data_IF_767928334576
#
_entry.id   IF_767928334576
#
_cell.length_a   1.000
_cell.length_b   1.000
_cell.length_c   1.000
_cell.angle_alpha   90.00
_cell.angle_beta   90.00
_cell.angle_gamma   90.00
#
_symmetry.space_group_name_H-M   'P 1'
#
loop_
_entity.id
_entity.type
_entity.pdbx_description
1 polymer ?
#
# COMPACT_ATOMS: atom_id res chain seq x y z
N UNK A 1 -19.88 11.72 -4.16
CA UNK A 1 -19.81 10.71 -4.82
C UNK A 1 -20.47 9.44 -5.20
N UNK A 2 -20.56 8.70 -3.82
CA UNK A 2 -20.92 7.35 -3.92
C UNK A 2 -22.71 7.72 -4.35
N UNK A 3 -23.47 8.36 -3.35
CA UNK A 3 -25.02 8.69 -3.74
C UNK A 3 -25.17 9.23 -5.48
N UNK A 4 -24.15 9.30 -6.02
CA UNK A 4 -24.77 9.43 -7.64
C UNK A 4 -24.47 8.02 -8.29
N UNK A 5 -23.80 6.93 -7.96
CA UNK A 5 -23.20 6.06 -8.25
C UNK A 5 -24.19 5.16 -8.12
N UNK A 6 -24.59 4.94 -6.65
CA UNK A 6 -25.91 4.19 -6.26
C UNK A 6 -27.37 4.56 -7.16
N UNK A 7 -27.59 5.61 -7.05
CA UNK A 7 -29.06 6.20 -7.43
C UNK A 7 -29.42 6.51 -8.75
N UNK A 8 -27.79 6.45 -9.86
CA UNK A 8 -27.93 7.21 -11.31
C UNK A 8 -27.07 6.85 -11.97
N UNK A 9 -26.70 5.88 -11.73
CA UNK A 9 -25.38 4.69 -12.60
C UNK A 9 -26.04 4.57 -13.95
N UNK A 10 -27.51 3.97 -14.31
CA UNK A 10 -28.26 4.31 -15.61
C UNK A 10 -28.21 5.13 -16.49
N UNK A 11 -28.06 6.46 -15.65
CA UNK A 11 -28.25 7.83 -16.10
C UNK A 11 -26.79 8.69 -16.50
N UNK A 12 -25.42 8.09 -15.91
CA UNK A 12 -24.48 8.54 -15.68
C UNK A 12 -23.92 8.82 -17.26
N UNK A 13 -23.77 10.61 -17.63
CA UNK A 13 -23.27 10.19 -19.32
C UNK A 13 -21.42 10.08 -19.45
N UNK A 14 -21.20 9.74 -20.49
CA UNK A 14 -20.18 9.75 -21.24
C UNK A 14 -20.59 10.42 -22.43
N UNK A 15 -18.55 11.38 -22.52
CA UNK A 15 -18.13 12.08 -23.90
C UNK A 15 -18.25 11.51 -24.88
N UNK A 16 -18.16 9.79 -25.45
CA UNK A 16 -17.70 8.70 -26.52
C UNK A 16 -19.29 8.53 -26.44
N UNK A 17 -18.45 6.50 -25.87
CA UNK A 17 -19.10 5.58 -25.99
C UNK A 17 -20.01 5.41 -24.69
N UNK A 18 -21.33 4.95 -24.68
CA UNK A 18 -21.57 4.81 -23.25
C UNK A 18 -21.63 3.81 -22.46
N UNK A 19 -20.25 3.05 -22.65
CA UNK A 19 -19.67 1.78 -21.37
C UNK A 19 -18.91 1.71 -19.91
N UNK A 20 -18.85 0.98 -19.35
CA UNK A 20 -18.51 1.29 -18.43
C UNK A 20 -16.80 2.10 -17.88
N UNK A 21 -15.42 2.28 -18.95
CA UNK A 21 -14.90 2.00 -18.72
C UNK A 21 -14.62 3.90 -19.29
N UNK A 22 -14.88 4.02 -20.46
CA UNK A 22 -15.26 5.29 -20.92
C UNK A 22 -16.59 6.20 -19.63
N UNK A 23 -17.25 6.17 -19.40
CA UNK A 23 -17.72 6.58 -17.66
C UNK A 23 -17.30 6.97 -16.69
N UNK A 24 -16.41 5.84 -16.78
CA UNK A 24 -15.38 6.06 -15.24
C UNK A 24 -13.82 6.90 -15.75
N UNK A 25 -13.28 7.11 -16.71
CA UNK A 25 -12.28 7.08 -17.37
C UNK A 25 -11.86 8.71 -16.58
N UNK A 26 -12.73 9.88 -16.28
CA UNK A 26 -12.35 10.69 -15.47
C UNK A 26 -11.68 10.56 -14.43
N UNK A 27 -12.31 9.53 -13.32
CA UNK A 27 -12.45 8.85 -11.83
C UNK A 27 -10.80 8.11 -11.83
N UNK A 28 -10.73 6.96 -13.62
CA UNK A 28 -9.54 5.92 -13.69
C UNK A 28 -8.32 7.45 -13.30
N UNK A 29 -8.57 8.00 -14.16
CA UNK A 29 -7.59 9.30 -14.25
C UNK A 29 -7.04 10.23 -12.98
N UNK A 30 -8.11 10.26 -12.36
CA UNK A 30 -7.65 11.03 -11.05
C UNK A 30 -7.29 10.09 -10.11
N UNK A 31 -7.47 8.83 -10.19
CA UNK A 31 -6.93 7.44 -8.86
C UNK A 31 -5.26 6.97 -9.73
N UNK A 32 -5.28 7.18 -10.98
CA UNK A 32 -4.47 6.76 -11.95
C UNK A 32 -4.40 5.35 -12.80
N UNK A 33 -4.09 5.21 -13.83
CA UNK A 33 -4.02 3.97 -14.54
C UNK A 33 -3.14 3.35 -15.05
N UNK A 34 -1.65 4.29 -14.87
CA UNK A 34 -0.12 3.63 -15.54
C UNK A 34 0.99 4.29 -14.86
N UNK A 35 0.81 4.93 -13.66
CA UNK A 35 0.99 5.95 -12.44
C UNK A 35 0.47 6.58 -11.50
N UNK A 36 1.05 7.34 -10.81
CA UNK A 36 0.21 8.25 -9.91
C UNK A 36 -0.59 9.31 -10.53
N UNK A 37 -2.45 9.24 -10.06
CA UNK A 37 -3.07 9.92 -10.27
C UNK A 37 -2.72 11.08 -9.98
N UNK A 38 -3.67 12.46 -9.89
CA UNK A 38 -3.60 13.75 -9.69
C UNK A 38 -4.26 13.70 -8.72
N UNK A 39 -5.04 13.15 -7.98
CA UNK A 39 -5.54 12.97 -6.04
C UNK A 39 -4.36 12.44 -5.49
N UNK A 40 -3.22 11.77 -5.76
CA UNK A 40 -2.44 11.88 -4.97
C UNK A 40 -1.45 13.08 -4.73
N UNK A 41 -1.08 13.66 -5.71
CA UNK A 41 -0.34 14.94 -5.61
C UNK A 41 -1.36 15.57 -5.01
N UNK A 42 -2.45 16.17 -5.06
CA UNK A 42 -3.12 17.00 -4.27
C UNK A 42 -3.45 16.39 -2.06
N UNK A 43 -3.28 15.16 -2.22
CA UNK A 43 -3.54 14.35 -0.85
C UNK A 43 -1.91 14.48 -0.34
N UNK A 44 -1.04 14.88 -0.54
CA UNK A 44 0.72 14.86 -0.71
C UNK A 44 0.60 16.05 -0.14
N UNK A 45 -0.31 17.29 -0.44
CA UNK A 45 -0.18 18.88 -0.27
C UNK A 45 -1.25 19.17 0.87
N UNK A 46 -1.85 18.11 1.59
CA UNK A 46 -2.81 18.74 2.18
C UNK A 46 -2.40 18.00 3.38
N UNK A 47 -2.28 19.57 4.54
CA UNK A 47 -1.52 19.84 5.52
C UNK A 47 -2.58 18.53 6.92
N UNK A 48 -1.20 17.85 7.34
CA UNK A 48 -1.65 17.29 8.59
C UNK A 48 -1.72 17.91 9.82
N UNK A 49 -1.40 18.95 10.04
CA UNK A 49 -1.84 19.83 10.82
C UNK A 49 -2.99 20.74 11.32
N UNK A 50 -3.50 20.18 11.81
CA UNK A 50 -5.18 21.33 11.38
C UNK A 50 -4.93 22.65 11.64
N UNK A 51 -5.76 23.42 10.91
CA UNK A 51 -5.68 25.25 10.93
C UNK A 51 -4.75 25.73 10.27
N UNK A 52 -3.67 24.84 9.43
CA UNK A 52 -2.20 25.11 8.88
C UNK A 52 -2.65 25.69 7.35
N UNK A 53 -1.97 26.71 6.68
CA UNK A 53 -2.13 27.17 5.41
C UNK A 53 -2.09 25.47 4.27
N UNK A 54 -2.53 26.46 3.22
CA UNK A 54 -2.50 25.03 2.25
C UNK A 54 -0.99 25.03 1.53
N UNK A 55 -0.45 23.75 1.31
CA UNK A 55 1.02 23.37 1.46
C UNK A 55 1.73 23.80 2.54
N UNK A 56 1.35 23.83 3.53
CA UNK A 56 1.92 23.85 4.87
C UNK A 56 1.80 22.60 5.78
N UNK A 57 3.01 22.18 6.33
CA UNK A 57 2.75 20.86 7.16
C UNK A 57 2.50 19.73 6.87
N UNK A 58 3.00 19.58 5.48
CA UNK A 58 2.09 18.45 4.48
C UNK A 58 2.97 16.73 4.29
N UNK A 59 1.55 15.81 4.24
CA UNK A 59 2.43 14.62 4.13
C UNK A 59 3.71 14.23 3.36
N UNK A 60 3.95 15.17 1.85
CA UNK A 60 5.14 15.84 1.61
C UNK A 60 5.98 16.35 2.78
N UNK A 61 5.97 16.94 3.16
CA UNK A 61 6.95 17.30 4.56
C UNK A 61 7.32 16.27 4.87
N UNK A 62 6.22 15.72 5.58
CA UNK A 62 6.55 14.18 6.32
C UNK A 62 7.02 13.22 6.00
N UNK A 63 7.25 12.96 5.24
CA UNK A 63 7.58 12.37 4.00
C UNK A 63 9.14 12.13 3.75
N UNK A 64 9.57 13.91 3.62
CA UNK A 64 10.80 13.78 3.18
C UNK A 64 11.46 14.14 5.11
N UNK A 65 10.46 14.44 5.75
CA UNK A 65 11.48 14.28 7.39
C UNK A 65 11.56 13.02 7.54
N UNK A 66 11.32 11.79 6.79
CA UNK A 66 11.93 10.82 7.31
C UNK A 66 13.30 10.31 7.34
N UNK A 67 13.91 11.34 6.44
CA UNK A 67 15.05 10.96 5.93
C UNK A 67 15.95 11.04 7.00
N UNK A 68 17.51 10.32 7.27
CA UNK A 68 17.74 10.47 8.08
C UNK A 68 18.82 11.70 8.74
N UNK A 69 19.08 13.21 7.65
CA UNK A 69 19.45 14.29 7.55
C UNK A 69 18.59 14.88 7.94
N UNK A 70 17.37 14.47 7.62
CA UNK A 70 15.96 15.45 7.72
C UNK A 70 15.36 15.89 8.81
N UNK A 71 16.49 16.41 10.49
CA UNK A 71 15.98 16.77 11.26
C UNK A 71 14.93 18.05 11.69
N UNK A 72 15.27 18.73 10.96
CA UNK A 72 15.16 20.11 10.96
C UNK A 72 13.68 20.54 10.69
N UNK A 73 13.41 19.66 9.90
CA UNK A 73 11.44 19.54 8.83
C UNK A 73 10.97 18.38 10.01
N UNK A 74 11.81 17.63 10.57
CA UNK A 74 11.06 16.72 11.50
C UNK A 74 10.57 16.99 12.77
N UNK A 75 11.72 18.53 13.50
CA UNK A 75 11.43 19.00 14.47
C UNK A 75 10.30 20.28 14.42
N UNK A 76 10.52 21.16 13.32
CA UNK A 76 9.34 21.74 12.80
C UNK A 76 7.92 21.04 12.79
N UNK A 77 7.44 19.65 12.12
CA UNK A 77 6.40 19.49 12.12
C UNK A 77 6.05 18.57 13.05
N UNK A 78 6.73 17.95 14.11
CA UNK A 78 6.32 17.77 15.49
C UNK A 78 5.89 18.98 17.07
N UNK A 79 6.74 20.13 16.42
CA UNK A 79 6.11 21.12 16.96
C UNK A 79 4.87 21.74 16.70
N UNK A 80 4.63 21.90 15.37
CA UNK A 80 3.43 22.35 14.85
C UNK A 80 2.13 21.52 15.42
N UNK A 81 2.65 19.89 15.77
CA UNK A 81 1.46 19.64 15.69
C UNK A 81 1.06 19.08 17.91
N UNK A 82 2.48 19.99 18.56
CA UNK A 82 2.18 19.89 19.81
C UNK A 82 1.29 21.66 19.95
N UNK A 83 1.88 22.62 19.07
CA UNK A 83 1.26 23.89 19.73
C UNK A 83 0.02 23.83 19.25
N UNK A 84 -1.30 22.68 18.27
CA UNK A 84 -2.12 22.63 18.38
C UNK A 84 -2.86 21.73 19.04
N UNK A 85 -1.44 20.21 19.70
CA UNK A 85 -2.20 19.68 21.24
C UNK A 85 -2.95 18.41 20.23
N UNK A 86 -3.03 17.39 21.00
CA UNK A 86 -3.97 16.19 20.86
C UNK A 86 -4.44 16.08 20.64
N UNK A 87 -5.55 16.48 21.50
CA UNK A 87 -7.59 16.84 21.06
C UNK A 87 -7.24 17.21 19.98
N UNK A 88 -6.89 18.10 19.10
CA UNK A 88 -6.78 18.80 17.50
C UNK A 88 -6.37 18.10 16.50
N UNK A 89 -5.16 17.48 16.70
CA UNK A 89 -4.71 16.15 16.10
C UNK A 89 -5.58 15.07 15.94
N UNK A 90 -6.03 14.35 17.23
CA UNK A 90 -7.28 13.16 17.09
C UNK A 90 -8.33 13.55 16.32
N UNK A 91 -8.98 15.02 16.45
CA UNK A 91 -10.16 15.02 15.61
C UNK A 91 -9.66 14.80 14.43
N UNK A 92 -8.93 15.77 13.50
CA UNK A 92 -8.34 15.69 12.30
C UNK A 92 -8.28 14.59 11.80
N UNK A 93 -7.38 13.70 13.00
CA UNK A 93 -7.48 11.99 12.08
C UNK A 93 -9.04 11.53 12.33
N UNK A 94 -9.82 11.96 13.22
CA UNK A 94 -11.18 11.29 13.02
C UNK A 94 -11.86 11.74 11.73
N UNK A 95 -11.88 13.05 11.15
CA UNK A 95 -12.08 13.53 9.94
C UNK A 95 -11.13 12.87 8.82
N UNK A 96 -10.24 12.65 8.43
CA UNK A 96 -9.41 11.90 7.77
C UNK A 96 -9.72 10.30 7.55
N UNK A 97 -10.18 9.69 8.96
CA UNK A 97 -10.67 8.13 9.01
C UNK A 97 -12.06 8.20 8.69
N UNK A 98 -13.08 9.17 8.54
CA UNK A 98 -13.95 9.26 7.79
C UNK A 98 -14.04 9.57 6.03
N UNK A 99 -12.79 10.55 5.96
CA UNK A 99 -12.86 10.43 4.35
C UNK A 99 -12.19 9.05 3.54
N UNK A 100 -11.34 8.31 4.53
CA UNK A 100 -11.37 6.60 4.29
C UNK A 100 -12.37 5.89 3.79
N UNK A 101 -13.57 5.79 4.93
CA UNK A 101 -14.32 5.09 5.38
C UNK A 101 -15.58 5.32 3.80
N UNK A 102 -15.72 7.05 3.51
CA UNK A 102 -16.36 7.36 2.33
C UNK A 102 -15.86 6.91 1.13
N UNK A 103 -14.06 6.80 0.93
CA UNK A 103 -13.97 6.40 0.26
C UNK A 103 -13.73 4.83 -0.30
N UNK A 104 -13.63 4.26 0.77
CA UNK A 104 -13.64 2.79 0.58
C UNK A 104 -15.25 2.36 0.37
N UNK A 105 -16.63 3.19 0.73
CA UNK A 105 -17.25 2.98 0.35
C UNK A 105 -17.62 3.27 -0.94
N UNK A 106 -17.13 4.12 -1.46
CA UNK A 106 -17.06 4.58 -2.93
C UNK A 106 -16.55 3.52 -3.76
N UNK A 107 -15.58 2.62 -3.18
CA UNK A 107 -14.78 1.62 -3.74
C UNK A 107 -15.87 0.46 -4.20
N UNK A 108 -16.25 0.07 -3.18
CA UNK A 108 -17.36 -0.85 -2.89
C UNK A 108 -18.47 -0.88 -3.96
N UNK A 109 -18.92 0.37 -4.10
CA UNK A 109 -20.08 0.92 -5.36
C UNK A 109 -19.28 0.73 -6.64
N UNK A 110 -18.22 0.64 -6.45
CA UNK A 110 -17.42 0.93 -7.90
C UNK A 110 -16.91 -0.33 -8.47
N UNK A 111 -16.83 -1.30 -7.36
CA UNK A 111 -16.74 -2.55 -7.49
C UNK A 111 -17.72 -3.60 -7.90
N UNK A 112 -18.56 -2.94 -7.26
CA UNK A 112 -20.04 -3.77 -7.53
C UNK A 112 -20.80 -3.31 -8.50
N UNK A 113 -20.71 -2.34 -9.13
CA UNK A 113 -21.14 -2.01 -10.53
C UNK A 113 -20.31 -2.49 -12.03
N UNK A 114 -18.93 -2.55 -11.46
CA UNK A 114 -18.09 -2.52 -13.15
C UNK A 114 -17.31 -4.07 -12.81
N UNK A 115 -17.00 -4.47 -11.60
CA UNK A 115 -16.46 -5.85 -11.85
C UNK A 115 -14.73 -5.45 -12.08
N UNK A 116 -14.47 -6.59 -12.89
CA UNK A 116 -12.75 -6.20 -13.60
C UNK A 116 -12.66 -4.87 -13.88
N UNK A 117 -13.61 -3.91 -14.65
CA UNK A 117 -13.62 -2.21 -15.43
C UNK A 117 -13.59 -1.37 -14.11
N UNK A 118 -13.44 -1.94 -12.71
CA UNK A 118 -13.26 -0.66 -11.46
C UNK A 118 -12.10 -0.16 -11.84
N UNK A 119 -12.02 1.40 -11.81
CA UNK A 119 -10.97 1.95 -11.99
C UNK A 119 -10.04 1.60 -10.47
N UNK A 120 -8.75 1.59 -10.89
CA UNK A 120 -7.93 1.39 -9.82
C UNK A 120 -7.78 2.13 -8.76
N UNK A 121 -7.84 2.02 -7.39
CA UNK A 121 -8.27 2.86 -5.96
C UNK A 121 -7.03 2.65 -5.22
N UNK A 122 -6.32 1.57 -5.36
CA UNK A 122 -5.17 1.22 -4.16
C UNK A 122 -4.24 2.45 -3.53
N UNK A 123 -3.62 3.20 -4.71
CA UNK A 123 -2.97 3.90 -4.89
C UNK A 123 -3.56 5.47 -3.99
N UNK A 124 -4.25 5.68 -4.18
CA UNK A 124 -5.67 6.59 -3.55
C UNK A 124 -5.37 6.43 -2.13
N UNK A 125 -5.71 5.49 -1.65
CA UNK A 125 -6.60 4.44 -0.73
C UNK A 125 -4.73 4.70 0.38
N UNK A 126 -3.93 4.06 -0.58
CA UNK A 126 -2.48 4.28 0.55
C UNK A 126 -1.97 5.09 1.33
N UNK A 127 -2.59 6.55 0.64
CA UNK A 127 -1.63 7.27 0.38
C UNK A 127 -2.55 7.97 1.67
N UNK A 128 -3.89 7.99 1.79
CA UNK A 128 -4.80 8.38 2.92
C UNK A 128 -4.67 7.67 3.88
N UNK A 129 -4.13 6.49 4.23
CA UNK A 129 -3.49 5.31 5.28
C UNK A 129 -2.44 6.17 5.81
N UNK A 130 -1.13 6.29 4.88
CA UNK A 130 0.02 6.94 5.04
C UNK A 130 -0.20 8.25 5.80
N UNK A 131 -0.96 9.15 5.63
CA UNK A 131 -1.83 10.32 6.08
C UNK A 131 -2.22 10.21 7.24
N UNK A 132 -2.81 8.87 7.84
CA UNK A 132 -3.11 8.80 9.07
C UNK A 132 -2.42 8.18 10.09
N UNK A 133 -1.70 7.53 9.42
CA UNK A 133 -0.36 7.01 9.68
C UNK A 133 0.64 8.24 10.97
N UNK A 134 1.13 8.76 9.70
CA UNK A 134 1.68 10.43 9.76
C UNK A 134 0.78 10.99 10.95
N UNK A 135 -0.63 11.56 10.81
CA UNK A 135 -0.74 11.96 11.89
C UNK A 135 -0.92 11.69 13.27
N UNK A 136 -1.27 10.07 13.81
CA UNK A 136 -0.88 9.13 14.54
C UNK A 136 0.21 9.84 15.21
N UNK A 137 1.77 9.88 14.20
CA UNK A 137 3.01 9.70 15.19
C UNK A 137 3.57 11.07 15.46
N UNK A 138 2.82 11.92 14.70
CA UNK A 138 2.91 13.37 14.58
C UNK A 138 2.64 13.53 16.18
N UNK A 139 0.89 13.07 16.55
CA UNK A 139 0.70 13.25 17.69
C UNK A 139 0.79 12.44 18.84
N UNK A 140 1.43 11.57 18.41
CA UNK A 140 1.83 10.15 19.64
C UNK A 140 0.54 9.69 20.03
N UNK A 141 -0.28 9.06 18.75
CA UNK A 141 -1.76 8.58 19.31
C UNK A 141 -1.41 6.72 19.20
N UNK A 142 -1.21 5.72 19.79
CA UNK A 142 -0.54 4.48 20.06
C UNK A 142 -2.63 4.04 19.49
N UNK A 143 -2.15 3.08 18.51
CA UNK A 143 -3.13 2.68 17.71
C UNK A 143 -4.12 1.73 18.84
N UNK A 144 -3.53 1.21 19.81
CA UNK A 144 -4.41 0.44 21.20
C UNK A 144 -5.13 1.20 21.66
N UNK A 145 -5.28 2.44 21.84
CA UNK A 145 -6.01 3.01 22.36
C UNK A 145 -7.62 3.04 21.87
N UNK A 146 -8.14 2.95 20.54
CA UNK A 146 -9.09 2.94 19.59
C UNK A 146 -10.21 1.46 19.56
N UNK A 147 -9.88 0.58 20.18
CA UNK A 147 -10.03 -0.57 20.71
C UNK A 147 -10.83 -1.43 21.94
N UNK A 148 -11.79 -1.44 22.41
CA UNK A 148 -12.60 -2.52 22.86
C UNK A 148 -14.11 -2.10 23.86
N UNK A 149 -15.55 -2.51 23.73
CA UNK A 149 -15.63 -3.56 22.76
C UNK A 149 -17.33 -3.08 23.32
N UNK A 150 -18.50 -3.76 22.69
CA UNK A 150 -18.72 -5.48 22.29
C UNK A 150 -19.19 -5.69 21.09
N UNK A 151 -20.00 -6.65 20.31
CA UNK A 151 -20.89 -7.51 20.19
C UNK A 151 -20.57 -8.98 20.30
N UNK A 152 -21.02 -9.98 20.47
CA UNK A 152 -20.74 -11.40 21.06
C UNK A 152 -21.39 -12.18 20.92
N UNK A 153 -21.68 -13.34 19.95
CA UNK A 153 -22.08 -14.62 19.81
C UNK A 153 -22.56 -15.37 18.68
N UNK A 154 -22.70 -16.59 18.36
CA UNK A 154 -22.33 -17.73 19.57
C UNK A 154 -21.51 -18.92 18.39
N UNK A 155 -20.50 -20.28 19.03
CA UNK A 155 -19.85 -20.77 18.54
C UNK A 155 -21.20 -21.99 17.77
N UNK A 156 -20.40 -22.94 16.76
CA UNK A 156 -21.06 -24.32 16.69
C UNK A 156 -20.22 -25.30 16.56
N UNK A 157 -20.18 -26.50 17.19
CA UNK A 157 -20.11 -27.51 18.26
C UNK A 157 -19.04 -28.76 17.57
N UNK A 158 -17.85 -28.95 18.25
CA UNK A 158 -17.21 -30.32 17.44
C UNK A 158 -17.92 -31.47 17.91
N UNK A 159 -17.93 -31.94 16.79
CA UNK A 159 -18.20 -33.78 16.52
C UNK A 159 -16.90 -34.06 16.71
N UNK A 160 -16.56 -35.44 17.32
CA UNK A 160 -16.00 -36.27 17.19
C UNK A 160 -16.38 -37.21 16.12
N UNK A 161 -15.28 -37.63 15.15
CA UNK A 161 -15.75 -39.09 14.45
C UNK A 161 -14.15 -39.58 14.20
N UNK A 162 -13.80 -40.28 14.83
CA UNK A 162 -12.64 -41.10 14.24
C UNK A 162 -12.82 -42.21 13.17
N UNK A 163 -11.86 -41.94 12.00
CA UNK A 163 -11.64 -42.62 10.47
C UNK A 163 -10.16 -42.56 10.06
N UNK A 164 -9.56 -43.68 10.14
CA UNK A 164 -8.13 -43.65 9.58
C UNK A 164 -8.00 -43.85 8.13
N UNK A 165 -6.73 -42.69 8.10
CA UNK A 165 -5.90 -43.06 6.62
C UNK A 165 -6.35 -42.53 5.80
N UNK A 166 -5.43 -41.33 5.84
CA UNK A 166 -5.26 -40.87 4.73
C UNK A 166 -4.14 -39.31 4.86
N UNK A 167 -2.91 -38.92 4.66
CA UNK A 167 -2.07 -38.19 5.40
C UNK A 167 -2.23 -36.83 4.05
N UNK A 168 -3.52 -36.38 3.97
CA UNK A 168 -3.24 -34.94 3.31
C UNK A 168 -2.96 -33.89 4.27
N UNK A 169 -1.56 -33.13 3.47
CA UNK A 169 -0.77 -31.79 3.98
C UNK A 169 -1.93 -30.89 3.93
N UNK A 170 -3.17 -30.41 4.93
CA UNK A 170 -3.57 -29.21 5.23
C UNK A 170 -2.92 -28.43 5.22
N UNK A 171 -2.84 -26.99 4.88
CA UNK A 171 -2.29 -26.02 4.69
C UNK A 171 -2.06 -25.45 5.97
N UNK A 172 -1.54 -25.36 6.80
CA UNK A 172 -1.23 -24.74 8.10
C UNK A 172 -1.01 -23.25 7.99
N UNK A 173 -2.30 -22.52 8.60
CA UNK A 173 -2.66 -21.30 8.90
C UNK A 173 -0.69 -20.63 8.89
N UNK A 174 -0.84 -19.64 8.08
CA UNK A 174 0.45 -18.80 8.49
C UNK A 174 0.17 -17.55 9.34
N UNK A 175 0.73 -18.11 10.64
CA UNK A 175 0.39 -16.66 11.96
C UNK A 175 2.01 -16.24 11.26
N UNK A 176 1.77 -14.31 11.33
CA UNK A 176 2.65 -13.56 11.17
C UNK A 176 3.73 -13.69 12.53
N UNK A 177 3.59 -14.41 13.40
CA UNK A 177 4.48 -14.29 15.06
C UNK A 177 5.50 -15.34 14.56
N UNK A 178 5.86 -16.45 13.53
CA UNK A 178 6.51 -17.07 13.57
C UNK A 178 7.62 -17.69 11.98
N UNK A 179 7.77 -16.55 11.83
CA UNK A 179 8.55 -16.96 10.66
C UNK A 179 10.25 -17.80 10.73
N UNK A 180 10.12 -19.24 10.47
CA UNK A 180 11.23 -20.39 11.15
C UNK A 180 12.43 -20.16 10.05
N UNK A 181 12.09 -19.66 8.77
CA UNK A 181 13.15 -20.20 7.59
C UNK A 181 12.91 -18.41 6.12
N UNK A 182 14.17 -18.65 5.96
CA UNK A 182 14.09 -17.72 4.23
C UNK A 182 13.00 -18.12 3.62
N UNK A 183 13.24 -19.43 3.24
CA UNK A 183 11.96 -20.03 2.26
C UNK A 183 10.52 -20.07 2.97
N UNK A 184 10.46 -19.82 4.03
CA UNK A 184 9.26 -20.17 4.58
C UNK A 184 8.81 -18.47 4.28
N UNK A 185 9.24 -17.43 4.70
CA UNK A 185 8.94 -16.20 4.64
C UNK A 185 8.77 -15.42 2.73
N UNK A 186 9.27 -16.06 2.22
CA UNK A 186 9.34 -16.21 0.75
C UNK A 186 7.89 -17.12 0.04
N UNK A 187 7.50 -17.79 0.87
CA UNK A 187 6.10 -18.56 0.90
C UNK A 187 5.23 -17.70 1.27
N UNK A 188 4.95 -16.89 2.45
CA UNK A 188 4.53 -15.69 2.94
C UNK A 188 4.62 -14.72 1.87
N UNK A 189 5.61 -14.40 1.15
CA UNK A 189 5.48 -13.52 0.73
C UNK A 189 4.65 -13.82 -1.21
N UNK A 190 4.79 -14.99 -1.23
CA UNK A 190 4.27 -15.71 -2.67
C UNK A 190 2.92 -15.92 -2.55
N UNK A 191 2.38 -16.06 -1.12
CA UNK A 191 1.00 -16.04 -0.69
C UNK A 191 -0.10 -14.66 -1.10
N UNK A 192 0.95 -13.71 -0.05
CA UNK A 192 0.43 -12.37 -0.92
C UNK A 192 0.51 -11.74 -2.03
N UNK A 193 1.69 -12.27 -2.70
CA UNK A 193 1.29 -12.27 -4.14
C UNK A 193 0.03 -12.35 -5.45
N UNK A 194 -0.31 -13.64 -4.78
CA UNK A 194 -1.13 -14.65 -5.21
C UNK A 194 -2.50 -13.72 -4.53
N UNK A 195 -2.76 -13.20 -3.37
CA UNK A 195 -3.85 -12.41 -3.36
C UNK A 195 -4.39 -11.53 -4.03
N UNK A 196 -2.92 -10.68 -3.76
CA UNK A 196 -2.86 -8.85 -4.79
C UNK A 196 -2.92 -9.68 -6.64
N UNK A 197 -2.77 -10.30 -7.01
CA UNK A 197 -3.35 -11.27 -8.05
C UNK A 197 -4.59 -11.63 -8.47
N UNK A 198 -4.97 -11.65 -7.28
CA UNK A 198 -6.82 -12.09 -7.46
C UNK A 198 -7.80 -10.99 -7.31
N UNK A 199 -7.36 -9.93 -6.49
CA UNK A 199 -7.98 -9.27 -5.78
C UNK A 199 -7.63 -7.58 -6.56
N UNK A 200 -6.88 -7.52 -7.21
CA UNK A 200 -6.31 -6.27 -7.92
C UNK A 200 -5.17 -6.75 -9.32
N UNK A 201 -6.22 -7.66 -10.08
CA UNK A 201 -5.13 -8.13 -11.44
C UNK A 201 -4.10 -7.38 -11.79
N UNK A 202 -4.47 -6.18 -11.86
CA UNK A 202 -3.35 -5.35 -12.62
C UNK A 202 -2.64 -3.88 -11.57
N UNK A 203 -2.34 -4.22 -10.53
CA UNK A 203 -1.83 -4.16 -9.07
C UNK A 203 0.03 -4.33 -9.67
N UNK A 204 0.86 -3.41 -9.55
CA UNK A 204 2.14 -3.83 -9.62
C UNK A 204 2.68 -4.48 -8.58
N UNK A 205 2.07 -4.02 -7.43
CA UNK A 205 2.39 -4.79 -5.76
C UNK A 205 2.71 -6.04 -6.28
N UNK A 206 1.79 -7.14 -7.26
CA UNK A 206 2.08 -8.30 -7.20
C UNK A 206 3.11 -9.06 -7.98
N UNK A 207 3.60 -8.13 -9.05
CA UNK A 207 4.77 -8.30 -9.69
C UNK A 207 5.42 -8.20 -9.28
N UNK A 208 5.35 -7.12 -8.12
CA UNK A 208 6.51 -6.25 -7.46
C UNK A 208 7.02 -7.62 -6.02
N UNK A 209 6.39 -7.68 -5.53
CA UNK A 209 6.52 -9.53 -4.50
C UNK A 209 6.84 -9.87 -5.05
N UNK A 210 6.55 -10.93 -6.52
CA UNK A 210 7.25 -11.84 -7.13
C UNK A 210 8.73 -11.95 -7.31
N UNK A 211 8.86 -10.42 -7.96
CA UNK A 211 10.39 -9.76 -8.45
C UNK A 211 10.93 -10.05 -7.49
N UNK A 212 10.91 -9.31 -6.55
CA UNK A 212 11.45 -9.41 -4.63
C UNK A 212 11.73 -11.08 -4.46
N UNK A 213 10.64 -11.88 -4.27
CA UNK A 213 11.34 -12.74 -3.74
C UNK A 213 11.73 -13.81 -5.21
N UNK A 214 12.41 -13.78 -6.16
CA UNK A 214 12.76 -13.85 -7.35
C UNK A 214 13.90 -13.70 -7.32
N UNK A 215 14.48 -12.61 -6.88
CA UNK A 215 15.82 -11.34 -6.62
C UNK A 215 16.41 -12.01 -5.35
N UNK A 216 15.53 -12.30 -4.61
CA UNK A 216 15.70 -12.79 -3.26
C UNK A 216 15.91 -14.23 -3.09
N UNK A 217 16.14 -15.08 -3.89
CA UNK A 217 16.48 -16.26 -4.14
C UNK A 217 18.31 -16.43 -5.37
N UNK A 218 18.17 -15.62 -6.05
CA UNK A 218 19.71 -14.92 -6.80
C UNK A 218 20.83 -15.00 -6.00
N UNK A 219 22.03 -15.58 -6.68
CA UNK A 219 23.47 -15.35 -6.16
C UNK A 219 23.47 -13.73 -6.57
N UNK A 220 24.87 -12.84 -5.27
CA UNK A 220 24.99 -11.36 -5.57
C UNK A 220 25.55 -11.29 -6.87
N UNK A 221 25.84 -11.86 -7.75
CA UNK A 221 26.52 -11.66 -8.79
C UNK A 221 25.53 -11.55 -10.18
N UNK A 222 24.35 -12.52 -9.96
CA UNK A 222 23.37 -12.59 -10.56
C UNK A 222 22.38 -11.52 -10.31
N UNK A 223 22.04 -10.96 -9.11
CA UNK A 223 21.22 -9.61 -8.72
C UNK A 223 22.07 -8.56 -9.35
N UNK A 224 23.03 -8.46 -8.97
CA UNK A 224 24.27 -7.18 -9.58
C UNK A 224 23.88 -7.05 -11.32
N UNK A 225 23.79 -8.30 -12.03
CA UNK A 225 23.98 -8.17 -13.08
C UNK A 225 22.47 -7.86 -14.00
N UNK A 226 21.84 -8.27 -13.04
CA UNK A 226 20.37 -7.88 -13.33
C UNK A 226 19.93 -6.29 -12.68
N UNK A 227 20.49 -5.93 -12.01
CA UNK A 227 20.23 -4.41 -10.88
C UNK A 227 20.78 -3.20 -11.65
N UNK A 228 22.42 -3.92 -12.22
CA UNK A 228 23.36 -2.70 -12.89
C UNK A 228 23.92 -3.55 -14.45
N UNK A 229 22.84 -3.57 -15.47
CA UNK A 229 23.64 -3.72 -17.42
C UNK A 229 24.23 -3.43 -17.17
N UNK A 230 25.05 -2.10 -17.63
CA UNK A 230 26.47 -1.46 -17.48
C UNK A 230 27.29 -2.37 -16.52
N UNK A 231 28.23 -2.92 -17.53
CA UNK A 231 29.24 -3.47 -17.06
C UNK A 231 30.36 -2.33 -16.35
N UNK A 232 30.50 -1.09 -16.78
CA UNK A 232 31.27 -0.56 -16.17
C UNK A 232 30.93 0.36 -14.34
N UNK A 233 29.70 0.33 -14.35
CA UNK A 233 28.83 0.50 -13.37
C UNK A 233 28.62 -0.47 -12.40
N UNK A 234 28.77 -1.68 -12.74
CA UNK A 234 28.63 -3.43 -11.81
C UNK A 234 30.12 -3.30 -11.40
N UNK A 235 31.20 -2.61 -12.09
CA UNK A 235 32.78 -3.19 -11.71
C UNK A 235 33.10 -1.85 -11.20
N UNK A 236 32.39 -0.66 -10.92
CA UNK A 236 33.02 0.53 -9.99
C UNK A 236 32.40 0.03 -9.04
N UNK A 237 30.88 -0.35 -8.83
CA UNK A 237 30.44 -1.09 -7.19
C UNK A 237 31.07 -2.18 -6.68
N UNK A 238 31.56 -3.21 -7.32
CA UNK A 238 32.53 -4.64 -7.42
C UNK A 238 33.64 -3.80 -6.37
N UNK A 239 34.42 -3.37 -7.46
CA UNK A 239 35.83 -2.31 -6.94
C UNK A 239 35.82 -1.62 -5.59
N UNK A 240 34.58 -0.83 -5.33
CA UNK A 240 34.21 0.02 -4.07
C UNK A 240 34.09 -1.07 -2.82
N UNK A 241 33.81 -2.10 -3.29
CA UNK A 241 33.44 -2.93 -2.43
C UNK A 241 34.66 -4.04 -2.11
N UNK A 242 35.53 -3.64 -2.56
CA UNK A 242 36.83 -4.95 -2.59
C UNK A 242 36.56 -6.02 -3.25
N UNK A 243 35.72 -6.38 -3.80
CA UNK A 243 35.64 -7.39 -4.37
C UNK A 243 36.26 -7.12 -6.41
N UNK A 244 37.11 -8.16 -6.37
CA UNK A 244 37.71 -8.11 -7.94
C UNK A 244 36.50 -8.98 -8.50
N UNK A 245 36.49 -7.72 -10.07
CA UNK A 245 35.49 -8.17 -10.83
C UNK A 245 36.30 -9.16 -11.62
N UNK A 246 34.94 -10.05 -12.20
CA UNK A 246 35.52 -11.29 -13.06
C UNK A 246 35.60 -10.77 -14.43
N UNK A 247 37.07 -11.18 -14.98
CA UNK A 247 36.67 -10.89 -16.26
C UNK A 247 36.57 -11.49 -17.35
N UNK A 248 35.03 -11.38 -18.00
CA UNK A 248 34.83 -11.79 -18.82
C UNK A 248 35.79 -12.60 -20.01
N UNK A 249 35.84 -13.71 -20.15
CA UNK A 249 36.76 -13.68 -21.32
C UNK A 249 35.50 -13.35 -22.54
N UNK A 250 35.54 -12.83 -23.34
CA UNK A 250 35.11 -13.17 -24.89
C UNK A 250 35.79 -14.56 -25.60
N UNK A 251 35.07 -15.16 -25.57
CA UNK A 251 35.02 -15.98 -26.79
C UNK A 251 35.25 -15.82 -27.85
N UNK A 252 36.39 -15.96 -28.98
CA UNK A 252 36.50 -15.44 -30.41
C UNK A 252 36.18 -16.33 -30.76
#
# INVERSE_FOLDING_TARGET
MASLLENYWDRLYSIGDDDVEEKLAPLAGLNGVSGEGTLIQAIRLAPLVPNSNFAQHTLWDYQLSQRANETVRRDILHEAANDVGVAAMAAHLDILNECIAAFDDLVSILDDRCGDKAPPSSNTRNVLMEAAAAIRDLAGIDEETAKEPVDEKPGLQAANGNGAGQVVVAPKPVHAGSIASREEAFEVLLSVARYFRRTEPHSPISLAIETLVRRGRMDFTELLTELLPEPQTRNAVLTAAGIQPRVEKRET
#
